data_IF_348401136187
#
_entry.id   IF_348401136187
#
_cell.length_a   1.000
_cell.length_b   1.000
_cell.length_c   1.000
_cell.angle_alpha   90.00
_cell.angle_beta   90.00
_cell.angle_gamma   90.00
#
_symmetry.space_group_name_H-M   'P 1'
#
loop_
_entity.id
_entity.type
_entity.pdbx_description
1 polymer ?
#
# COMPACT_ATOMS: atom_id res chain seq x y z
N UNK A 1 -3.39 9.89 12.80
CA UNK A 1 -4.25 9.78 12.13
C UNK A 1 -3.54 8.79 10.11
N UNK A 2 -4.75 7.86 9.76
CA UNK A 2 -4.27 7.24 8.79
C UNK A 2 -5.40 7.45 8.12
N UNK A 3 -4.66 7.51 6.59
CA UNK A 3 -5.92 7.54 5.60
C UNK A 3 -5.33 6.33 4.49
N UNK A 4 -6.51 5.41 4.33
CA UNK A 4 -5.80 4.26 3.81
C UNK A 4 -6.97 3.72 2.67
N UNK A 5 -6.22 2.72 2.00
CA UNK A 5 -6.74 2.23 0.83
C UNK A 5 -6.36 0.72 0.92
N UNK A 6 -7.35 -0.58 0.33
CA UNK A 6 -7.30 -1.98 -0.31
C UNK A 6 -6.23 -1.97 -1.58
N UNK A 7 -5.65 -2.56 -1.77
CA UNK A 7 -4.49 -3.11 -2.67
C UNK A 7 -4.91 -5.07 -2.57
N UNK A 8 -5.39 -5.32 -4.28
CA UNK A 8 -5.87 -6.81 -4.07
C UNK A 8 -4.36 -7.51 -4.74
N UNK A 9 -4.26 -6.95 -5.93
CA UNK A 9 -3.02 -8.24 -6.34
C UNK A 9 -1.63 -8.46 -5.86
N UNK A 10 -0.49 -8.94 -5.77
CA UNK A 10 0.51 -9.11 -5.61
C UNK A 10 1.15 -8.04 -4.44
N UNK A 11 0.76 -7.79 -3.62
CA UNK A 11 1.00 -6.80 -2.53
C UNK A 11 2.10 -7.14 -1.06
N UNK A 12 3.32 -8.16 -1.90
CA UNK A 12 4.12 -8.31 -1.54
C UNK A 12 5.76 -7.21 -1.35
N UNK A 13 6.27 -7.58 -0.30
CA UNK A 13 7.24 -6.17 -0.92
C UNK A 13 8.15 -6.17 -2.20
N UNK A 14 8.57 -7.02 -2.37
CA UNK A 14 8.96 -7.92 -3.74
C UNK A 14 8.29 -6.74 -4.97
N UNK A 15 7.35 -6.83 -5.12
CA UNK A 15 6.47 -6.17 -5.87
C UNK A 15 5.58 -5.13 -5.61
N UNK A 16 4.70 -4.92 -5.15
CA UNK A 16 4.09 -3.23 -4.59
C UNK A 16 5.07 -2.78 -3.56
N UNK A 17 5.94 -3.31 -2.67
CA UNK A 17 6.81 -2.49 -2.25
C UNK A 17 7.74 -1.78 -3.33
N UNK A 18 8.20 -2.44 -4.25
CA UNK A 18 9.20 -2.02 -5.19
C UNK A 18 8.24 -0.81 -6.03
N UNK A 19 7.48 -1.13 -6.62
CA UNK A 19 6.52 -0.12 -7.05
C UNK A 19 6.36 0.92 -6.60
N UNK A 20 5.86 1.11 -4.67
CA UNK A 20 5.51 2.38 -4.55
C UNK A 20 6.89 2.81 -4.02
N UNK A 21 7.98 1.94 -3.88
CA UNK A 21 9.16 3.12 -3.70
C UNK A 21 9.77 3.26 -4.77
N UNK A 22 9.90 3.23 -5.86
CA UNK A 22 10.15 3.79 -6.81
C UNK A 22 9.26 4.56 -7.92
N UNK A 23 7.83 4.44 -8.17
CA UNK A 23 7.04 5.59 -8.39
C UNK A 23 6.25 6.35 -7.65
N UNK A 24 5.95 6.16 -6.73
CA UNK A 24 5.03 6.83 -6.09
C UNK A 24 5.84 7.05 -4.39
N UNK A 25 6.94 7.52 -4.99
CA UNK A 25 7.89 7.89 -3.19
C UNK A 25 7.63 9.49 -3.12
N UNK A 26 6.80 9.95 -2.86
CA UNK A 26 6.93 11.60 -2.57
C UNK A 26 4.95 11.48 -1.51
N UNK A 27 5.35 12.52 -0.52
CA UNK A 27 4.22 12.75 0.01
C UNK A 27 2.83 13.30 -1.62
N UNK A 28 3.05 13.93 -2.18
CA UNK A 28 2.16 14.08 -3.35
C UNK A 28 2.15 12.78 -4.27
N UNK A 29 2.85 11.77 -4.54
CA UNK A 29 2.61 11.04 -5.65
C UNK A 29 1.61 9.69 -4.41
N UNK A 30 1.88 9.73 -3.26
CA UNK A 30 1.42 8.76 -2.09
C UNK A 30 0.19 9.32 -2.17
N UNK A 31 -0.31 10.47 -1.61
CA UNK A 31 -1.51 11.05 -1.77
C UNK A 31 -2.17 11.04 -2.83
N UNK A 32 -1.95 11.27 -4.36
CA UNK A 32 -2.87 11.02 -5.53
C UNK A 32 -3.19 9.01 -5.33
N UNK A 33 -1.95 8.38 -5.30
CA UNK A 33 -2.67 7.17 -5.30
C UNK A 33 -3.40 6.53 -4.27
N UNK A 34 -3.69 6.93 -3.03
CA UNK A 34 -4.67 7.06 -2.05
C UNK A 34 -6.03 8.17 -2.62
N UNK A 35 -5.91 9.01 -3.13
CA UNK A 35 -6.88 9.60 -3.28
C UNK A 35 -8.18 8.45 -4.12
N UNK A 36 -7.59 7.77 -5.27
CA UNK A 36 -8.44 6.50 -6.01
C UNK A 36 -9.18 5.99 -4.98
N UNK A 37 -9.35 5.77 -4.09
CA UNK A 37 -9.56 4.63 -3.09
C UNK A 37 -9.43 3.29 -3.15
N UNK A 38 -9.52 2.20 -3.07
CA UNK A 38 -9.21 0.67 -2.94
C UNK A 38 -9.15 0.91 -4.30
N UNK A 39 -8.32 -0.20 -4.67
CA UNK A 39 -7.65 -0.56 -6.06
C UNK A 39 -7.14 -2.06 -5.95
N UNK A 40 -7.25 -2.38 -7.27
CA UNK A 40 -7.02 -3.89 -7.71
C UNK A 40 -5.31 -3.86 -8.14
N UNK A 41 -4.72 -3.02 -8.58
CA UNK A 41 -3.21 -2.99 -8.75
C UNK A 41 -2.97 -1.52 -9.04
N UNK A 42 -1.52 -1.45 -8.25
CA UNK A 42 -0.40 -0.42 -8.87
C UNK A 42 0.19 -0.42 -9.45
N UNK A 43 0.02 -0.21 -10.60
CA UNK A 43 1.26 -0.20 -11.35
C UNK A 43 2.28 0.25 -11.82
N UNK A 44 3.19 0.04 -11.85
CA UNK A 44 5.23 1.19 -12.22
C UNK A 44 4.95 1.60 -13.64
N UNK A 45 4.52 1.10 -14.49
CA UNK A 45 4.33 1.21 -15.75
C UNK A 45 3.30 2.49 -16.10
N UNK A 46 3.97 3.48 -16.80
CA UNK A 46 2.65 4.69 -16.57
C UNK A 46 2.07 5.29 -15.59
N UNK A 47 2.84 4.98 -14.22
CA UNK A 47 2.00 5.16 -13.38
C UNK A 47 0.54 5.51 -12.66
N UNK A 48 0.25 4.23 -13.65
CA UNK A 48 -1.26 4.07 -13.10
C UNK A 48 -1.91 2.70 -12.30
N UNK A 49 -2.66 3.00 -11.75
CA UNK A 49 -3.26 2.25 -10.56
C UNK A 49 -4.46 2.27 -11.40
N UNK A 50 -4.86 1.00 -11.17
CA UNK A 50 -6.15 0.50 -11.14
C UNK A 50 -7.17 0.23 -10.42
N UNK A 51 -8.25 1.29 -10.43
CA UNK A 51 -9.37 1.47 -8.95
C UNK A 51 -10.34 0.39 -9.52
N UNK A 52 -10.89 0.17 -8.53
CA UNK A 52 -12.29 0.01 -8.11
C UNK A 52 -13.74 0.80 -8.73
N UNK A 53 -13.36 2.11 -8.50
CA UNK A 53 -13.76 3.17 -9.00
C UNK A 53 -14.15 3.71 -10.14
N UNK A 54 -13.38 2.82 -11.23
CA UNK A 54 -13.53 2.90 -13.14
C UNK A 54 -14.29 1.93 -12.84
N UNK A 55 -14.61 1.01 -12.22
CA UNK A 55 -15.33 -0.16 -12.57
C UNK A 55 -16.88 -0.04 -12.08
N UNK A 56 -17.14 1.10 -11.16
CA UNK A 56 -18.58 1.99 -10.89
C UNK A 56 -18.50 1.54 -9.11
N UNK A 57 -17.33 0.64 -8.64
CA UNK A 57 -17.59 0.13 -7.53
C UNK A 57 -17.06 1.78 -6.34
N UNK A 58 -18.11 1.79 -5.53
CA UNK A 58 -17.90 3.30 -4.75
C UNK A 58 -16.84 2.43 -3.18
N UNK A 59 -15.89 2.73 -3.24
CA UNK A 59 -14.50 2.26 -3.05
C UNK A 59 -13.75 3.36 -1.89
N UNK A 60 -14.28 4.44 -1.38
CA UNK A 60 -13.13 5.84 -1.16
C UNK A 60 -12.34 4.80 -0.08
N UNK A 61 -11.13 6.29 0.30
CA UNK A 61 -10.43 5.65 1.29
C UNK A 61 -10.66 5.88 2.67
N UNK A 62 -10.30 5.28 3.73
CA UNK A 62 -11.18 4.67 4.65
C UNK A 62 -9.56 5.21 5.82
N UNK A 63 -10.45 5.97 7.26
CA UNK A 63 -9.72 6.88 8.10
C UNK A 63 -9.93 5.56 9.49
N UNK A 64 -8.35 5.72 9.97
CA UNK A 64 -8.35 5.37 11.13
C UNK A 64 -7.50 6.52 12.23
N UNK A 65 -7.63 6.25 13.14
CA UNK A 65 -7.12 7.12 14.26
C UNK A 65 -5.94 7.09 14.75
N UNK A 66 -5.80 5.66 14.56
CA UNK A 66 -4.09 5.93 15.17
C UNK A 66 -3.37 4.27 13.93
N UNK A 67 -2.28 4.57 14.01
CA UNK A 67 -1.67 3.44 13.37
C UNK A 67 -1.61 1.83 13.69
N UNK A 68 -1.91 1.73 15.05
CA UNK A 68 -2.31 0.47 15.61
C UNK A 68 -3.70 0.12 14.60
N UNK A 69 -5.15 0.83 14.76
CA UNK A 69 -5.81 0.98 14.03
C UNK A 69 -6.18 0.20 12.52
N UNK A 70 -5.01 1.29 12.16
CA UNK A 70 -5.21 0.67 10.48
C UNK A 70 -4.37 -0.55 10.24
N UNK A 71 -3.15 -1.02 11.33
CA UNK A 71 -2.63 -2.32 11.18
C UNK A 71 -3.33 -3.32 11.56
N UNK A 72 -3.94 -3.27 12.80
CA UNK A 72 -5.26 -4.19 13.38
C UNK A 72 -6.38 -5.01 11.95
N UNK A 73 -6.33 -4.16 10.69
CA UNK A 73 -7.25 -3.81 9.81
C UNK A 73 -6.56 -4.97 8.22
N UNK A 74 -5.14 -4.95 8.75
CA UNK A 74 -4.41 -5.27 7.84
C UNK A 74 -4.40 -6.79 6.95
N UNK A 75 -4.15 -7.47 6.05
CA UNK A 75 -4.13 -8.82 5.91
C UNK A 75 -3.17 -9.56 5.38
N UNK A 76 -2.15 -9.58 4.72
CA UNK A 76 -0.99 -10.07 4.95
C UNK A 76 0.26 -9.15 5.06
N UNK A 77 0.33 -8.11 4.03
CA UNK A 77 1.29 -6.92 4.01
C UNK A 77 0.56 -5.58 4.14
N UNK A 78 0.73 -4.37 4.69
CA UNK A 78 0.27 -3.37 5.20
C UNK A 78 1.67 -2.47 4.65
N UNK A 79 1.47 -1.11 3.54
CA UNK A 79 2.47 -0.07 3.52
C UNK A 79 2.02 1.59 4.33
N UNK A 80 3.07 1.94 4.83
CA UNK A 80 2.41 3.18 5.64
C UNK A 80 3.92 4.13 5.11
N UNK A 81 2.89 5.53 4.36
CA UNK A 81 4.11 6.70 3.76
C UNK A 81 4.65 7.24 4.85
N UNK A 82 6.01 7.73 5.09
CA UNK A 82 6.38 8.23 6.33
C UNK A 82 6.96 9.25 5.71
N UNK A 83 7.83 9.88 6.74
CA UNK A 83 8.53 11.07 6.66
C UNK A 83 9.87 10.75 5.72
N UNK A 84 10.38 9.63 6.29
CA UNK A 84 11.52 8.50 6.01
C UNK A 84 11.23 7.62 4.62
N UNK A 85 9.75 7.60 3.66
CA UNK A 85 9.20 7.47 2.90
C UNK A 85 8.55 6.10 3.34
N UNK A 86 8.19 5.19 2.45
CA UNK A 86 7.33 3.54 2.77
C UNK A 86 7.86 2.59 3.37
N UNK A 87 7.21 2.40 4.59
CA UNK A 87 7.87 1.14 5.27
C UNK A 87 6.73 0.36 5.00
N UNK A 88 6.63 -1.31 5.11
CA UNK A 88 5.94 -2.52 4.98
C UNK A 88 6.17 -3.26 6.32
N UNK A 89 4.96 -3.27 6.47
CA UNK A 89 4.82 -4.62 7.61
C UNK A 89 4.44 -6.08 7.19
N UNK A 90 5.10 -6.63 7.93
CA UNK A 90 4.20 -8.31 7.29
C UNK A 90 3.44 -8.41 8.73
N UNK A 91 2.05 -8.42 8.29
CA UNK A 91 1.26 -8.85 9.42
C UNK A 91 1.12 -10.14 10.12
N UNK A 92 1.85 -11.03 9.96
CA UNK A 92 1.82 -12.50 10.31
C UNK A 92 0.67 -13.24 10.46
N UNK A 93 -0.09 -13.16 9.32
CA UNK A 93 -1.51 -12.94 9.03
C UNK A 93 -1.97 -14.93 9.79
N UNK A 94 -0.88 -15.83 9.51
CA UNK A 94 -1.14 -17.24 9.69
C UNK A 94 -0.49 -17.40 10.75
N UNK A 95 0.17 -16.61 11.44
CA UNK A 95 1.38 -17.17 12.72
C UNK A 95 1.05 -16.63 13.64
N UNK A 96 -0.03 -16.11 14.18
CA UNK A 96 -0.08 -15.49 15.36
C UNK A 96 0.64 -14.73 16.01
N UNK A 97 1.28 -14.01 15.12
CA UNK A 97 2.70 -12.88 15.67
C UNK A 97 2.07 -11.64 15.51
N UNK A 98 2.46 -10.69 16.51
CA UNK A 98 2.45 -9.20 15.75
C UNK A 98 3.16 -8.64 14.62
N UNK A 99 2.18 -7.73 13.75
CA UNK A 99 2.90 -7.13 12.56
C UNK A 99 4.33 -6.77 12.72
N UNK A 100 5.21 -6.97 12.00
CA UNK A 100 6.83 -6.84 11.76
C UNK A 100 7.47 -6.18 10.99
N UNK A 101 7.54 -4.84 11.19
CA UNK A 101 8.70 -4.38 9.97
C UNK A 101 9.55 -5.41 9.15
N UNK A 102 9.29 -5.12 7.59
CA UNK A 102 10.20 -6.32 7.04
C UNK A 102 10.88 -5.10 6.04
N UNK A 103 12.05 -5.46 5.65
CA UNK A 103 12.84 -4.67 4.07
C UNK A 103 11.68 -4.50 3.23
N UNK A 104 11.62 -3.68 2.51
CA UNK A 104 11.32 -3.43 0.61
C UNK A 104 12.37 -3.87 -0.03
N UNK A 105 12.45 -4.49 -0.87
CA UNK A 105 13.88 -4.67 -1.76
C UNK A 105 13.71 -3.41 -2.39
N UNK A 106 15.26 -3.04 -2.73
CA UNK A 106 15.49 -1.63 -3.54
C UNK A 106 15.55 -2.06 -4.88
N UNK A 107 15.47 -0.72 -5.72
CA UNK A 107 15.44 -0.74 -7.23
C UNK A 107 13.95 -1.28 -7.68
N UNK A 108 14.13 -1.16 -9.20
CA UNK A 108 12.93 -0.98 -9.93
C UNK A 108 12.84 -2.68 -10.40
N UNK A 109 11.21 -2.90 -10.26
CA UNK A 109 11.01 -3.90 -11.04
C UNK A 109 11.52 -3.98 -12.53
N UNK A 110 12.44 -5.61 -12.48
CA UNK A 110 12.73 -6.03 -14.15
C UNK A 110 11.78 -6.28 -14.13
N UNK A 111 11.29 -6.17 -15.59
CA UNK A 111 10.18 -6.35 -16.67
C UNK A 111 10.85 -7.79 -17.23
#
# INVERSE_FOLDING_TARGET
>A
SVLSVYHHWDGYPEWLGRILTTHYNSRELASELIDGGDMSAAWGDENRAEYYSERGEDCPPRYDETREQFLSEGEEFSYIFTSAGWVCYDMNEFNDKQPEMVEIPEGALMA
#
